data_IF_903190624271
#
_entry.id   IF_903190624271
#
_cell.length_a   1.000
_cell.length_b   1.000
_cell.length_c   1.000
_cell.angle_alpha   90.00
_cell.angle_beta   90.00
_cell.angle_gamma   90.00
#
_symmetry.space_group_name_H-M   'P 1'
#
loop_
_entity.id
_entity.type
_entity.pdbx_description
1 polymer ?
#
# COMPACT_ATOMS: atom_id res chain seq x y z
N UNK A 1 33.09 -3.56 4.82
CA UNK A 1 31.96 -2.91 4.43
C UNK A 1 30.95 -4.10 3.65
N UNK A 2 30.18 -4.70 4.07
CA UNK A 2 29.56 -5.46 3.16
C UNK A 2 28.69 -5.16 2.46
N UNK A 3 27.36 -3.94 2.12
CA UNK A 3 26.78 -3.44 1.02
C UNK A 3 26.73 -2.53 0.37
N UNK A 4 28.00 -2.13 0.20
CA UNK A 4 28.49 -1.24 -0.98
C UNK A 4 27.62 -0.17 -0.94
N UNK A 5 26.74 0.15 -0.89
CA UNK A 5 25.63 1.25 -0.10
C UNK A 5 26.27 2.55 0.07
N UNK A 6 25.98 4.09 -0.33
CA UNK A 6 26.62 5.31 0.16
C UNK A 6 26.30 5.36 1.52
N UNK A 7 27.10 5.86 2.70
CA UNK A 7 27.04 6.37 4.15
C UNK A 7 25.65 7.09 4.29
N UNK A 8 24.45 7.09 4.47
CA UNK A 8 23.57 7.86 4.60
C UNK A 8 22.55 7.94 3.49
N UNK A 9 22.57 6.57 2.65
CA UNK A 9 21.79 6.34 1.56
C UNK A 9 20.46 5.66 2.28
N UNK A 10 18.82 5.46 2.36
CA UNK A 10 18.18 4.36 2.95
C UNK A 10 18.48 3.01 2.14
N UNK A 11 18.72 1.36 2.78
CA UNK A 11 18.49 0.65 2.50
C UNK A 11 17.07 0.27 2.12
N UNK A 12 16.13 1.08 1.88
CA UNK A 12 14.97 0.93 1.38
C UNK A 12 14.33 2.56 1.46
N UNK A 13 13.44 2.57 0.04
CA UNK A 13 12.76 4.10 -0.30
C UNK A 13 11.17 3.89 -0.15
N UNK A 14 11.34 2.51 0.48
CA UNK A 14 9.55 2.60 0.13
C UNK A 14 8.90 1.53 1.51
N UNK A 15 8.41 1.50 2.28
CA UNK A 15 7.46 0.81 3.11
C UNK A 15 6.34 0.28 3.07
N UNK A 16 5.69 -0.90 3.14
CA UNK A 16 4.71 -1.80 3.67
C UNK A 16 4.01 -1.92 4.78
N UNK A 17 2.82 -1.37 5.25
CA UNK A 17 1.94 -1.60 6.41
C UNK A 17 1.26 -2.39 6.30
N UNK A 18 0.92 -3.62 7.24
CA UNK A 18 0.01 -3.94 6.96
C UNK A 18 -0.76 -3.88 8.69
N UNK A 19 -2.07 -3.16 8.88
CA UNK A 19 -2.59 -3.41 10.04
C UNK A 19 -3.76 -3.59 9.82
N UNK A 20 -4.06 -4.63 11.51
CA UNK A 20 -5.02 -5.42 11.58
C UNK A 20 -5.39 -4.03 12.66
N UNK A 21 -7.21 -3.67 12.15
CA UNK A 21 -7.38 -2.70 12.82
C UNK A 21 -9.05 -3.00 13.51
N UNK A 22 -9.35 -4.35 14.42
CA UNK A 22 -10.34 -3.91 15.23
C UNK A 22 -10.91 -2.66 15.31
N UNK A 23 -12.56 -2.74 15.22
CA UNK A 23 -13.42 -1.76 15.24
C UNK A 23 -12.69 -0.94 16.61
N UNK A 24 -12.26 -1.60 17.82
CA UNK A 24 -12.03 -0.74 18.77
C UNK A 24 -10.47 -0.34 18.99
N UNK A 25 -10.11 0.10 17.51
CA UNK A 25 -8.29 0.63 17.35
C UNK A 25 -8.63 2.13 17.13
N UNK A 26 -9.89 2.74 16.77
CA UNK A 26 -10.22 3.84 17.25
C UNK A 26 -9.95 4.41 18.64
N UNK A 27 -8.73 5.56 18.71
CA UNK A 27 -8.61 6.23 20.54
C UNK A 27 -9.95 6.98 20.45
N UNK A 28 -10.88 6.50 20.89
CA UNK A 28 -12.15 7.02 21.30
C UNK A 28 -11.60 7.21 23.10
N UNK A 29 -11.04 8.30 23.44
CA UNK A 29 -10.37 8.86 24.53
C UNK A 29 -11.92 10.08 25.10
N UNK A 30 -12.46 9.43 26.14
CA UNK A 30 -13.32 10.20 26.67
C UNK A 30 -13.31 11.04 27.38
N UNK A 31 -14.37 12.34 25.94
CA UNK A 31 -13.51 13.98 26.06
C UNK A 31 -12.73 15.04 25.44
N UNK A 32 -12.25 13.93 24.51
CA UNK A 32 -11.19 14.26 23.33
C UNK A 32 -11.73 14.09 22.21
N UNK A 33 -11.51 15.28 21.33
CA UNK A 33 -12.00 14.99 19.90
C UNK A 33 -10.91 14.93 19.25
N UNK A 34 -11.16 13.78 18.10
CA UNK A 34 -9.64 13.83 16.91
C UNK A 34 -9.66 14.58 16.08
N UNK A 35 -8.96 15.87 15.73
CA UNK A 35 -9.34 16.74 15.04
C UNK A 35 -8.84 16.47 13.45
N UNK A 36 -7.51 15.90 13.67
CA UNK A 36 -6.54 15.36 12.57
C UNK A 36 -5.77 14.29 13.04
N UNK A 37 -5.32 13.36 12.00
CA UNK A 37 -4.72 12.29 12.12
C UNK A 37 -3.65 12.28 10.88
N UNK A 38 -2.44 12.55 10.94
CA UNK A 38 -1.56 12.66 9.57
C UNK A 38 -0.94 11.65 9.86
N UNK A 39 -0.41 10.40 9.46
CA UNK A 39 0.68 9.64 9.39
C UNK A 39 1.98 9.98 8.66
N UNK A 40 2.87 10.44 9.24
CA UNK A 40 4.29 10.87 8.94
C UNK A 40 5.36 9.92 8.50
N UNK A 41 5.91 9.72 7.36
CA UNK A 41 6.61 8.51 6.88
C UNK A 41 8.10 9.45 6.62
N UNK A 42 8.82 8.79 6.66
CA UNK A 42 10.53 9.50 5.88
C UNK A 42 10.60 8.52 4.57
N UNK A 43 9.87 7.79 4.42
CA UNK A 43 9.87 6.97 2.75
C UNK A 43 9.41 7.65 2.01
N UNK A 44 10.08 8.22 0.95
CA UNK A 44 9.56 8.65 -0.24
C UNK A 44 7.81 7.84 -0.97
N UNK A 45 7.97 6.29 -0.70
CA UNK A 45 6.64 6.00 -1.34
C UNK A 45 6.17 4.84 0.06
N UNK A 46 5.24 5.17 0.83
CA UNK A 46 4.52 3.89 1.70
C UNK A 46 3.15 3.68 1.73
N UNK A 47 2.84 2.45 1.63
CA UNK A 47 1.78 1.73 1.38
C UNK A 47 1.29 0.94 2.68
N UNK A 48 -0.25 1.73 3.23
CA UNK A 48 -0.30 1.03 4.58
C UNK A 48 -1.44 0.15 3.86
N UNK A 49 -1.96 -0.72 3.91
CA UNK A 49 -2.94 -1.53 3.95
C UNK A 49 -3.68 -1.77 5.76
N UNK A 50 -5.14 -1.12 5.65
CA UNK A 50 -5.91 -1.57 6.94
C UNK A 50 -6.95 -2.55 6.68
N UNK A 51 -6.78 -3.46 7.65
CA UNK A 51 -7.43 -4.72 7.79
C UNK A 51 -8.61 -4.32 8.67
N UNK A 52 -9.96 -4.24 8.21
CA UNK A 52 -11.08 -3.80 9.03
C UNK A 52 -11.80 -5.44 9.29
N UNK A 53 -11.27 -6.28 8.88
CA UNK A 53 -12.02 -7.77 9.09
C UNK A 53 -12.77 -8.44 7.83
N UNK A 54 -13.54 -7.44 7.45
CA UNK A 54 -14.65 -7.37 6.25
C UNK A 54 -13.70 -6.65 4.91
N UNK A 55 -13.19 -6.04 4.96
CA UNK A 55 -12.79 -5.22 4.40
C UNK A 55 -11.57 -4.50 4.27
N UNK A 56 -10.80 -4.63 3.13
CA UNK A 56 -8.98 -3.58 3.43
C UNK A 56 -9.07 -2.27 2.74
N UNK A 57 -8.55 -1.33 3.37
CA UNK A 57 -8.17 0.15 3.26
C UNK A 57 -7.10 -0.11 2.30
N UNK A 58 -6.74 0.70 1.75
CA UNK A 58 -5.44 0.98 0.80
C UNK A 58 -5.15 2.88 1.57
N UNK A 59 -3.94 2.86 2.52
CA UNK A 59 -3.32 4.25 2.33
C UNK A 59 -1.99 4.60 1.40
N UNK A 60 -2.37 5.34 0.18
CA UNK A 60 -0.65 5.73 -0.08
C UNK A 60 0.17 7.22 0.19
N UNK A 61 0.76 7.25 1.08
CA UNK A 61 1.77 8.17 0.61
C UNK A 61 2.94 8.22 0.04
N UNK A 62 2.66 9.20 -1.30
CA UNK A 62 4.27 8.72 -2.06
C UNK A 62 4.84 10.41 -2.26
N UNK A 63 5.78 10.49 -2.29
CA UNK A 63 6.32 12.00 -3.31
C UNK A 63 6.57 12.36 -4.62
N UNK A 64 6.31 13.22 -5.01
CA UNK A 64 6.93 13.54 -6.45
C UNK A 64 7.69 12.67 -7.67
N UNK A 65 8.01 12.38 -8.60
CA UNK A 65 6.84 11.95 -9.57
C UNK A 65 5.84 10.93 -8.77
N UNK A 66 5.88 10.23 -8.14
CA UNK A 66 4.76 8.94 -8.24
C UNK A 66 4.01 10.04 -7.77
N UNK A 67 2.52 9.66 -8.58
CA UNK A 67 0.96 9.55 -7.98
C UNK A 67 0.51 8.84 -7.40
N UNK A 68 0.22 9.08 -6.38
CA UNK A 68 -0.20 8.04 -5.05
C UNK A 68 -1.42 7.56 -5.52
N UNK A 69 -2.65 8.27 -6.11
CA UNK A 69 -3.77 7.95 -6.92
C UNK A 69 -3.66 7.05 -8.04
N UNK A 70 -2.87 6.74 -9.33
CA UNK A 70 -2.39 5.63 -9.85
C UNK A 70 -1.57 3.99 -9.47
N UNK A 71 -0.57 4.37 -7.68
CA UNK A 71 -0.32 4.05 -7.14
C UNK A 71 -1.30 2.69 -6.52
N UNK A 72 -2.47 3.65 -5.86
CA UNK A 72 -3.19 2.86 -5.02
C UNK A 72 -4.52 1.71 -5.96
N UNK A 73 -4.41 2.67 -7.47
CA UNK A 73 -5.46 2.01 -8.38
C UNK A 73 -4.44 0.63 -8.47
N UNK A 74 -3.61 0.74 -9.28
CA UNK A 74 -2.67 -0.41 -9.60
C UNK A 74 -2.37 -1.67 -8.56
N UNK A 75 -2.57 -1.27 -7.01
CA UNK A 75 -2.41 -2.40 -5.84
C UNK A 75 -3.52 -2.53 -5.55
N UNK A 76 -4.44 -1.98 -5.95
CA UNK A 76 -6.00 -2.47 -5.88
C UNK A 76 -5.99 -3.69 -7.10
N UNK A 77 -5.69 -3.40 -8.00
CA UNK A 77 -5.71 -3.74 -9.38
C UNK A 77 -5.16 -5.47 -8.83
N UNK A 78 -3.69 -5.31 -8.71
CA UNK A 78 -2.92 -6.53 -7.93
C UNK A 78 -3.10 -6.87 -7.12
N UNK A 79 -4.16 -6.73 -6.08
CA UNK A 79 -4.68 -7.54 -4.80
C UNK A 79 -6.11 -8.00 -5.40
N UNK A 80 -6.82 -7.64 -6.56
CA UNK A 80 -7.74 -8.47 -7.23
C UNK A 80 -7.56 -9.30 -7.83
N UNK A 81 -6.68 -9.37 -8.94
CA UNK A 81 -5.86 -10.47 -9.83
C UNK A 81 -5.32 -11.50 -9.20
N UNK A 82 -4.07 -10.75 -7.87
CA UNK A 82 -3.86 -12.10 -6.92
C UNK A 82 -5.13 -12.81 -6.29
N UNK A 83 -6.45 -12.20 -5.70
CA UNK A 83 -7.24 -12.98 -5.05
C UNK A 83 -7.71 -14.21 -6.16
N UNK A 84 -8.78 -13.59 -7.04
CA UNK A 84 -9.08 -14.70 -8.38
C UNK A 84 -7.94 -15.61 -9.01
N UNK A 85 -6.76 -15.04 -9.23
CA UNK A 85 -5.70 -16.25 -9.52
C UNK A 85 -5.57 -17.78 -8.10
N UNK A 86 -5.26 -16.88 -6.88
CA UNK A 86 -5.71 -18.04 -6.05
C UNK A 86 -6.85 -18.59 -6.17
N UNK A 87 -8.10 -18.04 -6.19
CA UNK A 87 -9.40 -18.69 -6.27
C UNK A 87 -9.54 -19.77 -7.09
N UNK A 88 -8.88 -19.47 -8.82
CA UNK A 88 -9.29 -20.11 -9.69
C UNK A 88 -8.17 -20.92 -10.25
N UNK A 89 -7.20 -20.16 -10.07
CA UNK A 89 -5.42 -21.12 -10.97
C UNK A 89 -4.47 -20.86 -9.85
N UNK A 90 -4.48 -21.42 -8.55
CA UNK A 90 -3.30 -21.12 -7.91
C UNK A 90 -1.93 -21.22 -7.85
N UNK A 91 -1.47 -21.85 -9.15
CA UNK A 91 -0.59 -22.43 -9.43
C UNK A 91 0.01 -21.37 -10.62
N UNK A 92 -0.72 -20.56 -10.88
CA UNK A 92 0.13 -19.14 -11.80
C UNK A 92 0.76 -18.19 -11.07
N UNK A 93 1.93 -18.40 -11.86
CA UNK A 93 2.97 -17.42 -11.68
C UNK A 93 2.44 -15.82 -11.27
N UNK A 94 3.07 -15.40 -9.75
CA UNK A 94 3.24 -13.97 -9.98
C UNK A 94 3.39 -12.99 -10.42
N UNK A 95 4.15 -13.30 -11.47
CA UNK A 95 4.26 -12.23 -12.86
C UNK A 95 3.80 -12.25 -13.79
N UNK A 96 3.14 -13.04 -14.01
CA UNK A 96 1.49 -13.34 -15.09
C UNK A 96 0.65 -12.24 -14.63
N UNK A 97 0.07 -11.94 -13.13
CA UNK A 97 -0.32 -10.93 -12.53
C UNK A 97 -0.86 -9.73 -13.53
N UNK A 98 -1.91 -9.18 -14.19
CA UNK A 98 -2.01 -7.74 -14.92
C UNK A 98 -2.22 -6.85 -13.82
N UNK A 99 -1.79 -6.45 -13.54
CA UNK A 99 -1.65 -5.29 -12.35
C UNK A 99 -1.73 -3.97 -12.68
N UNK A 100 -2.03 -3.81 -13.93
CA UNK A 100 -2.26 -2.93 -14.58
C UNK A 100 -3.72 -2.05 -14.67
N UNK A 101 -4.17 -0.95 -14.27
CA UNK A 101 -5.61 -0.45 -14.62
C UNK A 101 -6.20 -0.06 -15.87
N UNK A 102 -6.78 -0.40 -16.46
CA UNK A 102 -7.86 -0.17 -17.60
C UNK A 102 -7.18 1.25 -18.06
N UNK A 103 -7.49 2.27 -17.01
CA UNK A 103 -7.11 3.93 -17.42
C UNK A 103 -5.59 4.08 -17.88
N UNK A 104 -4.12 2.73 -16.89
CA UNK A 104 -3.17 3.23 -16.88
C UNK A 104 -2.81 2.47 -18.63
N UNK A 105 -3.64 2.10 -19.02
CA UNK A 105 -3.11 1.19 -20.47
C UNK A 105 -3.36 1.79 -21.54
N UNK A 106 -4.03 3.06 -21.18
CA UNK A 106 -4.70 3.95 -22.49
C UNK A 106 -3.36 4.96 -22.42
N UNK A 107 -2.30 5.18 -21.18
CA UNK A 107 -1.38 6.70 -21.20
C UNK A 107 -0.24 6.09 -21.85
N UNK A 108 -0.06 4.37 -22.42
CA UNK A 108 1.44 3.95 -23.01
C UNK A 108 1.32 3.57 -24.57
#
# INVERSE_FOLDING_TARGET
>A
RCSSVATGAPLFSSLLNYRHQSQDSQLQWPGLRLLDSSERTNYPLCLSVNDYGSDLGLLIHSVQPADPQRLCAMMQCALEQLTDALAHTPQMDVTQLDVLPAAERNLL
#
